data_IF_594031548427
#
_entry.id   IF_594031548427
#
_cell.length_a   1.000
_cell.length_b   1.000
_cell.length_c   1.000
_cell.angle_alpha   90.00
_cell.angle_beta   90.00
_cell.angle_gamma   90.00
#
_symmetry.space_group_name_H-M   'P 1'
#
loop_
_entity.id
_entity.type
_entity.pdbx_description
1 polymer ?
#
# COMPACT_ATOMS: atom_id res chain seq x y z
N UNK A 1 37.33 -22.41 -16.15
CA UNK A 1 38.33 -21.60 -16.07
C UNK A 1 37.81 -20.47 -16.86
N UNK A 2 36.72 -19.75 -16.29
CA UNK A 2 37.37 -17.83 -15.64
C UNK A 2 38.14 -17.00 -15.63
N UNK A 3 38.28 -15.87 -16.07
CA UNK A 3 37.69 -14.68 -15.05
C UNK A 3 38.11 -13.45 -16.25
N UNK A 4 36.58 -12.10 -16.05
CA UNK A 4 37.10 -10.95 -15.79
C UNK A 4 37.67 -10.69 -17.02
N UNK A 5 36.97 -9.55 -17.56
CA UNK A 5 36.49 -8.02 -16.89
C UNK A 5 36.14 -6.98 -17.95
N UNK A 6 35.15 -6.93 -17.96
CA UNK A 6 34.04 -5.12 -18.34
C UNK A 6 33.96 -4.13 -17.34
N UNK A 7 35.04 -3.52 -17.32
CA UNK A 7 34.98 -2.16 -16.16
C UNK A 7 36.30 -1.18 -16.53
N UNK A 8 35.59 -0.87 -17.92
CA UNK A 8 35.99 1.00 -17.51
C UNK A 8 34.99 2.02 -18.17
N UNK A 9 33.86 2.59 -17.77
CA UNK A 9 32.90 3.41 -18.36
C UNK A 9 32.81 4.98 -17.17
N UNK A 10 33.94 4.89 -16.50
CA UNK A 10 33.71 6.19 -15.37
C UNK A 10 33.93 7.36 -16.61
N UNK A 11 33.19 8.33 -16.81
CA UNK A 11 32.99 9.42 -17.11
C UNK A 11 32.91 10.27 -16.27
N UNK A 12 34.08 11.36 -15.28
CA UNK A 12 33.63 12.15 -14.64
C UNK A 12 32.70 12.91 -14.63
N UNK A 13 32.02 13.03 -13.34
CA UNK A 13 30.78 13.70 -13.17
C UNK A 13 31.41 15.76 -13.00
N UNK A 14 30.61 16.38 -13.32
CA UNK A 14 31.15 17.45 -13.90
C UNK A 14 30.25 18.44 -12.59
N UNK A 15 30.97 19.26 -11.75
CA UNK A 15 30.78 19.98 -10.40
C UNK A 15 29.45 21.21 -10.84
N UNK A 16 29.58 21.43 -12.25
CA UNK A 16 28.27 22.28 -12.65
C UNK A 16 26.92 21.37 -12.70
N UNK A 17 27.01 20.44 -13.13
CA UNK A 17 25.34 19.78 -12.93
C UNK A 17 25.02 19.34 -11.79
N UNK A 18 25.71 19.13 -10.90
CA UNK A 18 25.28 19.67 -9.27
C UNK A 18 24.76 20.86 -8.97
N UNK A 19 25.12 22.21 -9.77
CA UNK A 19 24.16 23.30 -9.12
C UNK A 19 22.79 23.05 -9.82
N UNK A 20 22.49 23.00 -10.98
CA UNK A 20 21.48 22.88 -11.82
C UNK A 20 20.52 22.41 -10.53
N UNK A 21 20.99 21.20 -9.96
CA UNK A 21 19.72 20.28 -8.99
C UNK A 21 19.32 20.95 -7.77
N UNK A 22 20.43 22.33 -6.97
CA UNK A 22 20.34 22.99 -6.03
C UNK A 22 19.63 23.89 -6.27
N UNK A 23 18.85 24.37 -7.22
CA UNK A 23 18.38 25.62 -7.11
C UNK A 23 16.48 25.27 -7.56
N UNK A 24 16.21 23.91 -7.70
CA UNK A 24 14.92 23.16 -7.57
C UNK A 24 14.07 23.34 -6.32
N UNK A 25 14.62 23.35 -5.24
CA UNK A 25 14.47 22.85 -3.85
C UNK A 25 13.81 23.72 -3.27
N UNK A 26 13.67 25.06 -3.61
CA UNK A 26 13.13 26.30 -2.39
C UNK A 26 11.28 26.89 -3.01
N UNK A 27 10.86 26.10 -3.77
CA UNK A 27 9.20 26.09 -4.14
C UNK A 27 8.73 25.15 -3.55
N UNK A 28 9.13 24.44 -2.28
CA UNK A 28 8.16 23.48 -1.43
C UNK A 28 8.03 23.45 -0.29
N UNK A 29 7.71 24.73 0.46
CA UNK A 29 8.12 24.13 1.40
C UNK A 29 6.52 25.49 2.20
N UNK A 30 5.67 26.35 1.64
CA UNK A 30 4.73 26.91 1.81
C UNK A 30 2.80 26.95 2.34
N UNK A 31 2.70 24.99 1.86
CA UNK A 31 1.24 24.86 1.64
C UNK A 31 1.36 24.22 3.12
N UNK A 32 2.02 23.50 3.96
CA UNK A 32 1.94 22.53 4.54
C UNK A 32 1.35 22.93 5.99
N UNK A 33 1.66 24.30 6.55
CA UNK A 33 1.03 24.90 8.05
C UNK A 33 -0.41 24.88 8.23
N UNK A 34 -1.21 24.95 7.48
CA UNK A 34 -2.73 25.02 7.29
C UNK A 34 -3.73 23.82 8.27
N UNK A 35 -2.85 22.66 6.70
CA UNK A 35 -3.40 21.25 7.45
C UNK A 35 -3.48 20.89 8.89
N UNK A 36 -2.74 21.34 9.58
CA UNK A 36 -2.60 20.64 10.97
C UNK A 36 -3.44 21.57 12.06
N UNK A 37 -4.13 22.54 11.18
CA UNK A 37 -5.06 23.33 12.28
C UNK A 37 -6.54 22.86 12.26
N UNK A 38 -6.77 22.51 10.92
CA UNK A 38 -8.86 21.38 10.85
C UNK A 38 -8.40 20.20 11.97
N UNK A 39 -7.50 19.47 12.35
CA UNK A 39 -7.79 18.29 12.84
C UNK A 39 -7.85 18.47 14.12
N UNK A 40 -7.36 19.66 14.94
CA UNK A 40 -7.91 19.86 16.45
C UNK A 40 -9.76 19.92 16.82
N UNK A 41 -9.95 20.65 15.53
CA UNK A 41 -11.45 20.58 15.73
C UNK A 41 -12.73 19.96 15.90
N UNK A 42 -12.34 18.60 15.30
CA UNK A 42 -13.37 17.32 14.86
C UNK A 42 -12.86 16.22 16.12
N UNK A 43 -12.24 16.62 17.17
CA UNK A 43 -12.42 15.40 17.85
C UNK A 43 -13.06 15.09 19.10
N UNK A 44 -13.66 16.56 19.37
CA UNK A 44 -14.77 16.10 20.62
C UNK A 44 -16.70 16.23 19.80
N UNK A 45 -16.26 15.97 18.84
CA UNK A 45 -17.79 15.52 18.28
C UNK A 45 -18.03 14.40 17.83
N UNK A 46 -16.93 13.54 17.44
CA UNK A 46 -17.06 12.07 16.96
C UNK A 46 -16.75 11.62 18.52
N UNK A 47 -16.55 11.77 19.89
CA UNK A 47 -16.49 11.27 20.58
C UNK A 47 -17.81 11.23 22.31
N UNK A 48 -18.70 12.43 21.70
CA UNK A 48 -19.99 12.43 22.27
C UNK A 48 -20.52 11.81 21.58
N UNK A 49 -20.86 11.74 20.07
CA UNK A 49 -21.60 10.83 19.42
C UNK A 49 -21.82 9.37 19.57
N UNK A 50 -20.16 8.70 19.41
CA UNK A 50 -19.75 7.04 20.63
C UNK A 50 -20.73 7.00 21.38
N UNK A 51 -20.27 8.07 22.72
CA UNK A 51 -20.69 7.83 24.01
C UNK A 51 -22.29 7.55 23.63
N UNK A 52 -23.10 8.23 23.05
CA UNK A 52 -24.85 8.31 23.01
C UNK A 52 -25.25 6.56 22.53
N UNK A 53 -24.39 6.53 21.18
CA UNK A 53 -24.81 5.16 20.37
C UNK A 53 -24.46 3.95 21.52
N UNK A 54 -23.61 4.06 22.48
CA UNK A 54 -23.18 3.16 23.32
C UNK A 54 -24.14 2.79 24.51
N UNK A 55 -24.79 3.90 24.72
CA UNK A 55 -26.09 3.76 25.79
C UNK A 55 -27.96 3.60 25.58
N UNK A 56 -27.74 3.32 23.81
CA UNK A 56 -29.14 3.37 23.68
C UNK A 56 -28.95 1.72 23.22
N UNK A 57 -28.04 1.14 22.74
CA UNK A 57 -27.83 -0.19 22.44
C UNK A 57 -27.47 -1.17 23.32
N UNK A 58 -27.44 -0.72 24.78
CA UNK A 58 -27.13 -2.33 25.87
C UNK A 58 -28.53 -2.32 26.58
N UNK A 59 -29.19 -3.67 25.87
CA UNK A 59 -29.85 -4.77 26.60
C UNK A 59 -28.84 -5.47 27.84
N UNK A 60 -29.56 -5.24 29.01
CA UNK A 60 -28.33 -6.05 30.16
C UNK A 60 -28.57 -7.12 30.17
N UNK A 61 -27.63 -8.18 29.30
CA UNK A 61 -27.39 -9.07 29.52
C UNK A 61 -25.84 -10.06 29.23
N UNK A 62 -25.35 -10.88 30.30
CA UNK A 62 -24.27 -11.16 30.06
C UNK A 62 -24.08 -12.03 29.13
N UNK A 63 -23.22 -12.37 28.44
CA UNK A 63 -22.60 -13.49 27.95
C UNK A 63 -21.98 -13.08 26.24
N UNK A 64 -20.53 -12.96 26.04
CA UNK A 64 -20.09 -12.49 24.75
C UNK A 64 -19.42 -13.51 24.39
N UNK A 65 -20.15 -14.79 23.62
CA UNK A 65 -18.95 -15.10 22.85
C UNK A 65 -18.73 -14.53 21.45
N UNK A 66 -17.39 -14.51 21.36
CA UNK A 66 -16.93 -14.03 20.03
C UNK A 66 -16.86 -15.05 18.97
N UNK A 67 -17.86 -14.69 18.19
CA UNK A 67 -18.12 -15.31 16.84
C UNK A 67 -17.39 -14.14 15.64
N UNK A 68 -16.14 -15.50 14.95
CA UNK A 68 -15.32 -14.89 14.06
C UNK A 68 -16.58 -14.63 12.51
N UNK A 69 -17.11 -13.28 12.44
CA UNK A 69 -17.68 -12.87 11.21
C UNK A 69 -16.99 -12.87 10.05
N UNK A 70 -17.05 -13.90 9.37
CA UNK A 70 -17.17 -14.57 7.99
C UNK A 70 -17.99 -13.38 6.94
N UNK A 71 -16.72 -12.61 6.54
CA UNK A 71 -17.71 -11.71 5.80
C UNK A 71 -17.58 -12.39 4.18
N UNK A 72 -18.76 -12.43 3.79
CA UNK A 72 -19.66 -12.69 2.59
C UNK A 72 -19.70 -11.76 1.35
N UNK A 73 -19.04 -11.73 0.51
CA UNK A 73 -18.80 -10.78 -0.81
C UNK A 73 -19.43 -10.89 -1.89
N UNK A 74 -21.33 -10.59 -2.23
CA UNK A 74 -21.68 -10.75 -2.43
C UNK A 74 -21.35 -9.78 -3.75
N UNK A 75 -20.80 -10.26 -4.96
CA UNK A 75 -20.18 -9.73 -6.48
C UNK A 75 -21.74 -8.84 -7.10
N UNK A 76 -22.22 -7.81 -7.89
CA UNK A 76 -22.90 -7.34 -9.32
C UNK A 76 -22.05 -6.16 -9.06
N UNK A 77 -21.82 -6.68 -10.80
CA UNK A 77 -20.70 -5.64 -11.62
C UNK A 77 -21.86 -4.58 -12.59
N UNK A 78 -20.64 -3.58 -12.99
CA UNK A 78 -21.42 -2.81 -14.02
C UNK A 78 -21.78 -1.17 -14.00
N UNK A 79 -20.94 -0.09 -13.75
CA UNK A 79 -21.20 1.03 -14.09
C UNK A 79 -19.61 1.54 -14.88
N UNK A 80 -19.93 2.23 -16.16
CA UNK A 80 -18.74 2.87 -16.62
C UNK A 80 -19.22 4.24 -16.15
N UNK A 81 -17.76 4.97 -16.42
CA UNK A 81 -17.90 6.42 -16.51
C UNK A 81 -16.45 6.98 -15.73
N UNK A 82 -15.22 7.31 -16.86
CA UNK A 82 -14.28 8.23 -16.72
C UNK A 82 -13.16 7.75 -15.34
N UNK A 83 -12.04 8.22 -16.21
CA UNK A 83 -10.43 8.24 -15.92
C UNK A 83 -10.66 9.26 -14.52
N UNK A 84 -10.02 9.01 -13.58
CA UNK A 84 -9.29 9.50 -12.56
C UNK A 84 -8.71 7.98 -12.32
N UNK A 85 -7.30 7.43 -12.53
CA UNK A 85 -6.38 6.32 -11.77
C UNK A 85 -6.92 5.83 -10.53
N UNK A 86 -7.55 5.71 -9.84
CA UNK A 86 -7.78 5.52 -7.94
C UNK A 86 -7.33 4.30 -7.82
N UNK A 87 -6.15 4.02 -7.84
CA UNK A 87 -5.54 2.36 -7.00
C UNK A 87 -5.98 2.00 -6.94
N UNK A 88 -7.28 1.67 -7.62
CA UNK A 88 -8.03 -0.21 -7.06
C UNK A 88 -7.44 -1.34 -7.35
N UNK A 89 -6.83 -1.80 -6.32
CA UNK A 89 -6.75 -3.38 -6.53
C UNK A 89 -7.79 -4.16 -7.50
N UNK A 90 -7.79 -4.57 -8.96
CA UNK A 90 -9.20 -5.39 -9.79
C UNK A 90 -8.79 -6.77 -9.40
N UNK A 91 -7.38 -7.18 -9.02
CA UNK A 91 -7.32 -8.96 -9.05
C UNK A 91 -8.03 -9.61 -7.91
N UNK A 92 -7.55 -11.01 -8.12
CA UNK A 92 -7.89 -12.06 -6.95
C UNK A 92 -7.06 -11.97 -5.68
N UNK A 93 -7.96 -12.18 -4.46
CA UNK A 93 -6.89 -11.90 -3.50
C UNK A 93 -5.99 -13.54 -3.48
N UNK A 94 -4.69 -13.72 -3.30
CA UNK A 94 -4.20 -14.91 -2.76
C UNK A 94 -3.40 -15.07 -1.82
N UNK A 95 -3.49 -15.82 -0.65
CA UNK A 95 -2.78 -15.87 0.65
C UNK A 95 -1.54 -16.21 0.34
N UNK A 96 -0.85 -15.42 0.61
CA UNK A 96 0.90 -15.67 1.10
C UNK A 96 1.77 -15.41 2.50
N UNK A 97 2.87 -15.89 2.31
CA UNK A 97 3.50 -14.96 3.88
C UNK A 97 3.29 -13.60 4.18
N UNK A 98 2.62 -12.78 3.05
CA UNK A 98 2.26 -11.10 3.41
C UNK A 98 1.68 -11.01 4.70
N UNK A 99 1.23 -9.81 5.19
CA UNK A 99 0.21 -9.59 5.90
C UNK A 99 -0.31 -8.42 5.92
N UNK A 100 -1.50 -8.34 6.15
CA UNK A 100 -2.32 -7.07 6.77
C UNK A 100 -1.65 -6.11 7.11
N UNK A 101 -1.27 -4.62 6.65
CA UNK A 101 -0.32 -3.58 6.90
C UNK A 101 -1.21 -2.15 7.21
N UNK A 102 -1.73 -1.81 7.84
CA UNK A 102 -2.64 -0.71 7.94
C UNK A 102 -1.27 0.69 6.88
N UNK A 103 -1.70 1.24 5.80
CA UNK A 103 -1.29 2.68 5.34
C UNK A 103 -2.15 3.79 4.69
N UNK A 104 -2.18 4.67 5.23
CA UNK A 104 -2.36 5.61 4.13
C UNK A 104 -1.44 6.64 3.22
N UNK A 105 -0.97 6.27 2.73
CA UNK A 105 -0.49 7.00 1.90
C UNK A 105 0.61 5.66 1.08
N UNK A 106 1.24 5.67 -0.22
CA UNK A 106 2.28 5.08 -0.95
C UNK A 106 3.42 4.32 -0.32
N UNK A 107 3.68 6.28 0.18
CA UNK A 107 4.77 6.16 1.14
C UNK A 107 5.29 5.15 2.30
N UNK A 108 3.90 4.65 3.04
CA UNK A 108 3.67 3.94 4.02
C UNK A 108 4.29 2.50 3.45
N UNK A 109 4.26 1.87 2.12
CA UNK A 109 4.52 1.29 1.66
C UNK A 109 5.56 0.53 1.33
N UNK A 110 7.02 1.64 1.32
CA UNK A 110 8.06 1.68 1.38
C UNK A 110 9.00 0.73 1.87
N UNK A 111 8.76 0.31 3.06
CA UNK A 111 9.43 -0.84 3.96
C UNK A 111 8.98 -2.00 3.72
N UNK A 112 8.38 -2.45 2.74
CA UNK A 112 7.50 -3.81 2.49
C UNK A 112 8.29 -4.28 0.85
N UNK A 113 8.28 -5.86 0.58
CA UNK A 113 8.56 -6.33 -0.42
C UNK A 113 7.51 -7.34 -0.77
N UNK A 114 7.75 -8.08 -1.82
CA UNK A 114 6.63 -8.56 -2.24
C UNK A 114 7.06 -10.34 -1.25
N UNK A 115 5.55 -10.73 -1.29
CA UNK A 115 5.32 -12.18 -0.38
C UNK A 115 6.30 -12.95 -0.85
N UNK A 116 7.40 -13.70 -0.07
CA UNK A 116 8.41 -14.68 -0.24
C UNK A 116 8.18 -16.06 -1.05
N UNK A 117 6.31 -16.30 -1.18
CA UNK A 117 5.70 -17.43 -1.89
C UNK A 117 5.34 -16.55 -3.42
N UNK A 118 5.79 -15.37 -3.74
CA UNK A 118 6.23 -14.97 -5.34
C UNK A 118 6.78 -14.10 -5.18
N UNK A 119 8.37 -13.88 -4.61
CA UNK A 119 9.89 -13.73 -4.88
C UNK A 119 10.23 -14.02 -6.19
N UNK A 120 9.89 -15.41 -6.94
CA UNK A 120 10.30 -15.34 -8.12
C UNK A 120 9.26 -16.07 -9.35
N UNK A 121 8.57 -15.32 -9.93
CA UNK A 121 7.60 -15.70 -10.98
C UNK A 121 7.74 -16.97 -11.60
N UNK A 122 6.40 -18.00 -12.09
CA UNK A 122 6.94 -18.62 -13.12
C UNK A 122 6.98 -18.39 -14.39
N UNK A 123 7.10 -19.24 -15.21
CA UNK A 123 6.87 -19.00 -16.82
C UNK A 123 5.82 -18.13 -17.19
N UNK A 124 4.77 -18.03 -16.44
CA UNK A 124 3.37 -17.67 -16.70
C UNK A 124 2.86 -16.60 -15.90
N UNK A 125 4.06 -16.10 -14.92
CA UNK A 125 3.49 -15.15 -14.08
C UNK A 125 4.93 -13.66 -14.17
N UNK A 126 4.04 -12.57 -14.15
CA UNK A 126 4.44 -11.06 -14.31
C UNK A 126 4.21 -10.37 -13.28
N UNK A 127 5.27 -9.40 -13.06
CA UNK A 127 4.71 -8.47 -11.71
C UNK A 127 4.30 -7.53 -12.26
N UNK A 128 3.32 -6.55 -12.14
CA UNK A 128 2.97 -5.30 -12.35
C UNK A 128 3.77 -4.47 -12.23
N UNK A 129 3.98 -2.80 -12.50
CA UNK A 129 4.53 -2.23 -12.46
C UNK A 129 4.78 -1.28 -11.18
N UNK A 130 4.21 -1.62 -10.45
CA UNK A 130 3.41 -0.91 -9.19
C UNK A 130 4.04 -1.51 -8.20
N UNK A 131 4.64 -2.40 -8.22
CA UNK A 131 5.56 -2.81 -6.50
C UNK A 131 4.52 -3.33 -6.06
N UNK A 132 5.10 -3.14 -4.13
CA UNK A 132 3.81 -2.51 -3.02
C UNK A 132 3.56 -1.19 -3.13
N UNK A 133 1.99 -1.44 -3.07
CA UNK A 133 1.66 0.37 -3.14
C UNK A 133 0.64 0.21 -2.25
N UNK A 134 -0.13 1.06 -1.32
CA UNK A 134 -0.85 1.36 -0.78
C UNK A 134 -2.23 1.52 -1.32
N UNK A 135 -3.23 0.55 -0.93
CA UNK A 135 -4.82 0.06 -1.53
C UNK A 135 -5.58 0.79 -1.11
N UNK A 136 -6.31 2.18 -1.66
CA UNK A 136 -7.04 3.18 -1.26
C UNK A 136 -8.62 2.58 -0.26
N UNK A 137 -8.72 1.50 -0.97
CA UNK A 137 -10.19 0.84 -0.14
C UNK A 137 -10.10 -0.57 0.75
N UNK A 138 -8.49 -0.72 0.96
CA UNK A 138 -8.04 -2.32 1.92
C UNK A 138 -7.48 -1.19 2.89
N UNK A 139 -7.15 0.23 2.59
CA UNK A 139 -6.03 0.79 3.58
C UNK A 139 -5.01 0.10 3.92
N UNK A 140 -4.20 -0.97 3.00
CA UNK A 140 -3.58 -1.90 3.48
C UNK A 140 -2.27 -2.11 1.69
N UNK A 141 -1.30 -1.95 2.49
CA UNK A 141 0.15 -2.45 1.57
C UNK A 141 0.02 -4.02 0.99
N UNK A 142 -0.59 -3.60 -0.25
CA UNK A 142 -0.50 -4.84 -1.06
C UNK A 142 0.53 -5.09 -2.54
N UNK A 143 0.30 -5.85 -3.25
CA UNK A 143 1.53 -6.29 -4.61
C UNK A 143 0.05 -6.69 -5.55
N UNK A 144 0.51 -6.36 -6.82
CA UNK A 144 -0.30 -7.04 -8.01
C UNK A 144 0.99 -7.90 -8.73
N UNK A 145 -0.09 -9.21 -9.20
CA UNK A 145 0.61 -9.82 -10.59
C UNK A 145 -0.03 -10.31 -11.61
N UNK A 146 0.14 -10.83 -12.45
CA UNK A 146 -0.46 -11.60 -13.51
C UNK A 146 0.20 -12.71 -13.04
N UNK A 147 -1.05 -13.87 -13.02
CA UNK A 147 -0.70 -15.35 -13.48
C UNK A 147 -1.88 -16.36 -14.44
N UNK A 148 -1.35 -16.75 -15.69
CA UNK A 148 -1.78 -17.39 -16.26
C UNK A 148 -3.27 -16.16 -17.21
N UNK A 149 -2.63 -14.61 -17.31
CA UNK A 149 -3.52 -13.67 -17.77
C UNK A 149 -4.59 -13.15 -17.00
N UNK A 150 -4.60 -13.60 -15.38
CA UNK A 150 -5.43 -13.17 -14.74
C UNK A 150 -4.50 -12.49 -13.47
N UNK A 151 -5.01 -11.16 -12.82
CA UNK A 151 -4.72 -10.25 -12.18
C UNK A 151 -4.92 -10.78 -11.30
N UNK A 152 -3.83 -11.10 -9.87
CA UNK A 152 -3.48 -11.84 -8.89
C UNK A 152 -3.65 -10.58 -7.85
N UNK A 153 -3.61 -11.06 -6.49
CA UNK A 153 -3.04 -9.28 -5.68
C UNK A 153 -2.63 -10.41 -4.28
N UNK A 154 -1.68 -9.43 -3.35
CA UNK A 154 -1.50 -10.40 -2.13
C UNK A 154 -1.02 -9.28 -1.19
N UNK A 155 -0.80 -9.17 0.08
CA UNK A 155 -0.39 -8.54 0.99
C UNK A 155 1.29 -8.52 1.02
N UNK A 156 1.46 -7.45 0.98
CA UNK A 156 3.14 -7.50 1.21
C UNK A 156 3.84 -7.71 2.39
N UNK A 157 4.95 -8.27 2.47
CA UNK A 157 5.50 -8.78 3.25
C UNK A 157 6.46 -7.81 4.19
N UNK A 158 7.15 -7.87 5.30
CA UNK A 158 8.40 -6.79 5.31
C UNK A 158 9.45 -7.38 4.96
N UNK A 159 10.32 -5.93 4.48
CA UNK A 159 11.54 -6.08 4.16
C UNK A 159 12.44 -6.49 5.29
N UNK A 160 12.22 -6.10 6.51
CA UNK A 160 13.08 -7.05 7.68
C UNK A 160 13.43 -8.33 7.59
N UNK A 161 14.81 -8.58 7.65
CA UNK A 161 14.96 -9.98 7.34
C UNK A 161 14.88 -10.47 5.74
N UNK A 162 14.12 -10.03 4.86
CA UNK A 162 13.26 -10.29 3.55
C UNK A 162 14.91 -10.23 2.63
N UNK A 163 14.64 -12.02 2.37
CA UNK A 163 15.21 -12.79 1.17
C UNK A 163 14.56 -13.71 0.32
N UNK A 164 15.19 -13.38 -1.31
CA UNK A 164 14.46 -14.32 -2.17
C UNK A 164 15.03 -15.87 -2.31
N UNK A 165 14.65 -16.79 -1.63
CA UNK A 165 15.50 -17.92 -1.29
C UNK A 165 15.35 -18.74 -2.81
#
# INVERSE_FOLDING_TARGET
MSIFEAYQLTKPFNLSDLMLVLERTDTCNDEWENYGKQEKKMNNLLIVFGLIILLVILPSKSDLEIDDSSYDYTNSSDEDYSEEDEYTVKGEFVETDGKWMSCSSHADCYNYSEPIAWCRPTANQFWTDKGCFCEDILYSCVIERTNNGKLEYSYCASRENWQCP
#
